data_IF_117677186867
#
_entry.id   IF_117677186867
#
_cell.length_a   1.000
_cell.length_b   1.000
_cell.length_c   1.000
_cell.angle_alpha   90.00
_cell.angle_beta   90.00
_cell.angle_gamma   90.00
#
_symmetry.space_group_name_H-M   'P 1'
#
loop_
_entity.id
_entity.type
_entity.pdbx_description
1 polymer ?
#
# COMPACT_ATOMS: atom_id res chain seq x y z
N UNK A 1 -9.54 3.09 10.52
CA UNK A 1 -8.80 1.98 10.64
C UNK A 1 -8.12 1.39 11.76
N UNK A 2 -7.05 2.19 12.17
CA UNK A 2 -6.13 1.32 13.11
C UNK A 2 -6.52 1.80 14.79
N UNK A 3 -7.80 2.29 14.71
CA UNK A 3 -8.63 2.32 16.09
C UNK A 3 -9.66 1.46 16.13
N UNK A 4 -10.39 0.91 14.67
CA UNK A 4 -11.25 -0.06 14.86
C UNK A 4 -10.55 -1.72 14.76
N UNK A 5 -9.16 -1.56 14.02
CA UNK A 5 -8.37 -2.68 14.38
C UNK A 5 -8.00 -3.22 15.75
N UNK A 6 -7.39 -2.56 16.24
CA UNK A 6 -7.74 -2.50 17.73
C UNK A 6 -8.26 -2.40 18.92
N UNK A 7 -9.39 -1.76 18.84
CA UNK A 7 -10.75 -1.96 19.68
C UNK A 7 -11.27 -3.40 19.51
N UNK A 8 -11.56 -3.69 18.10
CA UNK A 8 -12.18 -5.02 17.61
C UNK A 8 -11.48 -6.53 17.52
N UNK A 9 -10.26 -6.17 17.32
CA UNK A 9 -9.37 -7.15 16.87
C UNK A 9 -8.72 -7.73 17.54
N UNK A 10 -8.00 -6.92 18.40
CA UNK A 10 -6.86 -7.10 19.35
C UNK A 10 -7.53 -7.25 20.70
N UNK A 11 -8.07 -6.26 21.14
CA UNK A 11 -8.83 -5.77 22.64
C UNK A 11 -10.07 -6.53 22.80
N UNK A 12 -10.96 -6.72 21.59
CA UNK A 12 -12.00 -7.18 21.34
C UNK A 12 -12.94 -7.01 22.58
N UNK A 13 -12.99 -5.26 22.49
CA UNK A 13 -13.44 -4.86 23.46
C UNK A 13 -14.69 -3.91 22.76
N UNK A 14 -14.73 -4.37 21.65
CA UNK A 14 -16.22 -3.78 20.94
C UNK A 14 -16.81 -4.74 19.86
N UNK A 15 -18.44 -4.67 19.63
CA UNK A 15 -18.71 -5.42 18.82
C UNK A 15 -18.75 -4.77 17.34
N UNK A 16 -18.63 -5.15 16.35
CA UNK A 16 -18.55 -4.85 15.36
C UNK A 16 -19.98 -5.17 14.04
N UNK A 17 -20.58 -4.21 13.33
CA UNK A 17 -21.23 -4.54 12.53
C UNK A 17 -21.19 -4.19 11.28
N UNK A 18 -21.56 -5.02 10.12
CA UNK A 18 -21.44 -4.65 8.81
C UNK A 18 -21.86 -3.38 8.64
N UNK A 19 -23.13 -3.07 9.12
CA UNK A 19 -23.78 -1.80 8.96
C UNK A 19 -22.75 -0.46 9.67
N UNK A 20 -22.29 -0.56 10.65
CA UNK A 20 -21.01 0.65 10.65
C UNK A 20 -19.66 0.41 10.17
N UNK A 21 -19.54 0.30 8.98
CA UNK A 21 -18.54 0.40 8.20
C UNK A 21 -18.78 1.41 7.08
N UNK A 22 -17.57 2.57 7.50
CA UNK A 22 -17.65 3.58 6.57
C UNK A 22 -16.38 3.59 5.73
N UNK A 23 -15.69 2.37 5.50
CA UNK A 23 -14.84 2.38 4.60
C UNK A 23 -14.66 0.52 4.33
N UNK A 24 -14.35 0.17 2.56
CA UNK A 24 -14.04 -0.82 2.54
C UNK A 24 -12.80 -1.88 3.30
N UNK A 25 -12.14 -1.11 3.79
CA UNK A 25 -11.12 -1.08 5.29
C UNK A 25 -11.26 -2.01 5.99
N UNK A 26 -12.17 -1.38 6.98
CA UNK A 26 -13.17 -2.00 7.68
C UNK A 26 -13.88 -3.34 7.67
N UNK A 27 -14.34 -3.34 6.63
CA UNK A 27 -15.39 -4.13 6.28
C UNK A 27 -14.64 -5.33 6.37
N UNK A 28 -13.30 -5.29 5.11
CA UNK A 28 -12.34 -6.36 4.83
C UNK A 28 -12.10 -6.61 5.84
N UNK A 29 -11.25 -6.07 7.07
CA UNK A 29 -10.83 -6.42 8.17
C UNK A 29 -11.95 -7.04 9.53
N UNK A 30 -12.89 -6.88 9.22
CA UNK A 30 -14.39 -7.60 10.05
C UNK A 30 -14.42 -8.63 9.48
N UNK A 31 -14.51 -9.04 7.97
CA UNK A 31 -14.57 -10.01 7.58
C UNK A 31 -13.68 -11.36 7.99
N UNK A 32 -12.00 -10.46 7.73
CA UNK A 32 -11.14 -11.69 7.73
C UNK A 32 -11.18 -11.89 9.24
N UNK A 33 -11.30 -11.13 10.31
CA UNK A 33 -11.36 -11.46 11.78
C UNK A 33 -12.64 -12.55 11.89
N UNK A 34 -13.53 -12.26 11.05
CA UNK A 34 -14.97 -13.55 11.68
C UNK A 34 -14.69 -14.43 10.73
N UNK A 35 -14.04 -14.22 9.83
CA UNK A 35 -13.54 -16.05 8.87
C UNK A 35 -12.27 -16.82 9.65
N UNK A 36 -11.30 -15.95 10.19
CA UNK A 36 -10.39 -16.43 11.15
C UNK A 36 -10.85 -17.24 12.56
N UNK A 37 -11.64 -16.49 13.63
CA UNK A 37 -11.88 -17.24 14.43
C UNK A 37 -13.28 -18.01 14.55
N UNK A 38 -13.72 -18.20 13.05
CA UNK A 38 -14.38 -19.02 13.04
C UNK A 38 -13.82 -20.51 12.54
N UNK A 39 -12.70 -20.03 11.81
CA UNK A 39 -11.98 -20.96 11.15
C UNK A 39 -10.90 -22.12 12.11
N UNK A 40 -10.22 -20.54 13.25
CA UNK A 40 -9.98 -21.69 14.07
C UNK A 40 -10.58 -22.16 15.53
N UNK A 41 -12.03 -21.80 15.34
CA UNK A 41 -12.91 -22.74 16.28
C UNK A 41 -13.34 -24.06 15.95
N UNK A 42 -12.97 -24.17 14.50
CA UNK A 42 -13.24 -25.35 13.89
C UNK A 42 -11.70 -26.59 14.46
N UNK A 43 -11.15 -26.04 14.46
CA UNK A 43 -9.79 -26.68 14.49
C UNK A 43 -9.16 -27.49 16.54
N UNK A 44 -9.15 -28.78 16.29
CA UNK A 44 -8.60 -29.42 17.22
C UNK A 44 -7.80 -28.99 18.14
N UNK A 45 -7.61 -29.08 19.67
CA UNK A 45 -6.73 -27.92 20.25
C UNK A 45 -5.26 -28.29 20.32
N UNK A 46 -5.15 -29.50 19.73
CA UNK A 46 -3.69 -30.30 19.75
C UNK A 46 -3.04 -29.61 18.69
N UNK A 47 -3.81 -29.37 17.33
CA UNK A 47 -3.18 -28.59 16.59
C UNK A 47 -3.19 -27.30 16.42
N UNK A 48 -4.07 -26.27 17.26
CA UNK A 48 -3.69 -25.13 17.42
C UNK A 48 -2.57 -25.25 18.12
N UNK A 49 -2.44 -25.85 18.86
CA UNK A 49 -1.30 -26.00 19.87
C UNK A 49 0.24 -26.15 19.39
N UNK A 50 0.15 -26.55 17.88
CA UNK A 50 1.27 -27.06 16.86
C UNK A 50 1.23 -25.48 16.36
N UNK A 51 0.17 -24.93 15.90
CA UNK A 51 0.49 -23.88 14.93
C UNK A 51 1.29 -22.83 15.50
N UNK A 52 0.27 -22.59 17.13
CA UNK A 52 0.96 -21.96 17.85
C UNK A 52 2.66 -21.93 18.18
N UNK A 53 3.07 -23.07 18.39
CA UNK A 53 4.42 -23.40 18.93
C UNK A 53 5.30 -23.25 17.75
N UNK A 54 4.68 -23.61 16.14
CA UNK A 54 5.40 -22.93 14.72
C UNK A 54 5.72 -21.78 14.65
N UNK A 55 4.74 -20.87 14.97
CA UNK A 55 4.59 -19.39 14.67
C UNK A 55 5.45 -18.85 16.11
N UNK A 56 5.77 -18.94 17.25
CA UNK A 56 6.25 -18.72 18.32
C UNK A 56 8.06 -18.87 18.19
N UNK A 57 8.21 -20.36 17.51
CA UNK A 57 9.08 -20.49 17.62
C UNK A 57 10.22 -20.66 16.08
N UNK A 58 9.27 -19.64 15.44
CA UNK A 58 9.68 -19.10 13.76
C UNK A 58 10.51 -18.62 13.82
N UNK A 59 12.10 -18.75 13.30
CA UNK A 59 13.16 -17.83 13.23
C UNK A 59 13.23 -16.82 12.42
N UNK A 60 12.96 -15.35 13.05
CA UNK A 60 12.78 -14.22 12.18
C UNK A 60 13.91 -13.39 12.27
N UNK A 61 14.26 -12.73 10.87
CA UNK A 61 15.38 -11.78 10.52
C UNK A 61 14.97 -10.54 10.73
N UNK A 62 15.47 -9.66 11.51
CA UNK A 62 15.29 -8.48 11.41
C UNK A 62 15.87 -7.93 10.70
N UNK A 63 16.05 -6.28 9.83
CA UNK A 63 16.68 -5.99 9.01
C UNK A 63 16.74 -4.48 9.25
N UNK A 64 17.50 -4.21 9.99
CA UNK A 64 17.50 -2.48 10.57
C UNK A 64 17.83 -1.42 9.47
N UNK A 65 16.72 -1.25 8.18
CA UNK A 65 17.32 -0.20 6.87
C UNK A 65 17.77 1.15 7.66
N UNK A 66 19.05 1.77 7.24
CA UNK A 66 19.21 3.12 8.06
C UNK A 66 19.15 4.62 7.25
N UNK A 67 18.58 3.74 5.88
CA UNK A 67 18.24 5.18 4.98
C UNK A 67 17.36 4.83 3.68
N UNK A 68 16.27 5.52 3.65
CA UNK A 68 15.04 5.58 2.85
C UNK A 68 15.24 4.90 1.85
N UNK A 69 16.54 4.88 1.06
CA UNK A 69 16.81 4.84 -0.16
C UNK A 69 17.07 3.15 -0.65
N UNK A 70 18.13 2.60 0.47
CA UNK A 70 17.54 1.24 1.46
C UNK A 70 16.22 0.56 1.21
N UNK A 71 16.21 1.58 2.12
CA UNK A 71 14.37 0.51 2.33
C UNK A 71 13.53 0.34 1.31
N UNK A 72 13.38 1.17 0.28
CA UNK A 72 12.77 1.23 -0.83
C UNK A 72 13.00 0.02 -1.66
N UNK A 73 14.57 0.42 -1.73
CA UNK A 73 14.71 -1.02 -2.76
C UNK A 73 14.35 -2.38 -1.84
N UNK A 74 14.68 -2.54 -0.76
CA UNK A 74 14.64 -3.38 -0.11
C UNK A 74 13.08 -4.23 -0.17
N UNK A 75 12.20 -3.16 -0.17
CA UNK A 75 10.45 -3.05 -0.09
C UNK A 75 10.35 -3.92 -2.04
N UNK A 76 10.94 -3.14 -3.05
CA UNK A 76 10.94 -3.90 -4.21
C UNK A 76 11.56 -5.44 -4.39
N UNK A 77 12.61 -5.33 -3.90
CA UNK A 77 13.12 -7.03 -3.78
C UNK A 77 12.50 -7.83 -3.13
N UNK A 78 12.34 -7.71 -1.93
CA UNK A 78 11.05 -8.42 -1.14
C UNK A 78 10.08 -8.97 -1.52
N UNK A 79 9.39 -8.04 -1.99
CA UNK A 79 8.02 -8.44 -2.21
C UNK A 79 7.62 -9.39 -3.46
N UNK A 80 8.89 -9.20 -4.50
CA UNK A 80 8.79 -10.41 -5.53
C UNK A 80 8.92 -11.63 -5.07
N UNK A 81 8.78 -12.27 -3.94
CA UNK A 81 8.88 -13.67 -3.47
C UNK A 81 6.76 -14.18 -2.56
N UNK A 82 6.18 -13.09 -2.62
CA UNK A 82 4.87 -12.99 -2.42
C UNK A 82 4.06 -12.39 -3.45
N UNK A 83 2.80 -11.61 -2.50
CA UNK A 83 1.91 -11.05 -3.59
C UNK A 83 3.03 -9.52 -4.00
N UNK A 84 2.86 -9.55 -5.87
CA UNK A 84 3.97 -8.74 -5.96
C UNK A 84 2.87 -6.91 -5.66
N UNK A 85 3.86 -6.19 -5.46
CA UNK A 85 3.50 -4.87 -5.59
C UNK A 85 2.88 -4.32 -6.88
N UNK A 86 1.69 -3.77 -6.57
CA UNK A 86 0.76 -2.92 -7.63
C UNK A 86 1.75 -2.00 -8.15
N UNK A 87 1.68 -1.46 -9.68
CA UNK A 87 2.15 -0.61 -10.28
C UNK A 87 2.39 0.49 -9.56
N UNK A 88 1.03 0.83 -8.98
CA UNK A 88 1.28 2.63 -8.46
C UNK A 88 2.18 2.41 -6.27
N UNK A 89 2.36 1.07 -6.48
CA UNK A 89 3.10 0.76 -4.90
C UNK A 89 4.34 1.42 -5.49
N UNK A 90 4.92 0.59 -6.73
CA UNK A 90 6.06 0.51 -7.17
C UNK A 90 6.61 2.21 -7.81
N UNK A 91 5.30 2.93 -8.60
CA UNK A 91 5.40 4.38 -8.34
C UNK A 91 5.90 5.38 -7.34
N UNK A 92 5.31 5.07 -6.28
CA UNK A 92 5.28 5.77 -5.19
C UNK A 92 6.47 5.44 -4.36
N UNK A 93 7.24 4.42 -4.21
CA UNK A 93 8.06 4.06 -3.73
C UNK A 93 9.86 4.43 -4.65
N UNK A 94 9.38 4.48 -6.35
CA UNK A 94 10.37 5.14 -7.04
C UNK A 94 10.06 6.74 -7.21
N UNK A 95 9.19 7.59 -6.76
CA UNK A 95 9.08 8.96 -6.56
C UNK A 95 9.75 9.33 -5.02
N UNK A 96 9.42 8.18 -4.11
CA UNK A 96 10.09 8.66 -2.98
C UNK A 96 11.85 8.68 -3.08
N UNK A 97 12.00 7.65 -3.86
CA UNK A 97 12.96 7.27 -4.10
C UNK A 97 14.24 8.61 -4.64
N UNK A 98 13.70 9.87 -5.61
CA UNK A 98 13.97 10.53 -6.50
C UNK A 98 13.92 11.59 -5.25
N UNK A 99 12.98 11.68 -4.51
CA UNK A 99 12.97 12.78 -3.58
C UNK A 99 14.33 12.64 -2.67
N UNK A 100 14.55 11.84 -2.04
CA UNK A 100 15.44 10.87 -1.60
C UNK A 100 16.52 11.66 -2.32
N UNK A 101 17.26 11.11 -3.31
CA UNK A 101 18.47 10.98 -4.29
C UNK A 101 18.76 12.58 -4.43
N UNK A 102 17.51 13.47 -4.87
CA UNK A 102 17.63 14.60 -5.52
C UNK A 102 17.13 16.03 -5.17
N UNK A 103 16.50 15.54 -4.35
CA UNK A 103 15.24 17.05 -3.40
C UNK A 103 16.55 17.83 -2.77
N UNK A 104 16.15 18.64 -2.13
CA UNK A 104 17.13 19.45 -1.03
C UNK A 104 17.07 19.20 0.37
N UNK A 105 17.56 19.07 1.30
CA UNK A 105 17.33 19.20 2.74
C UNK A 105 16.19 19.44 3.14
N UNK A 106 16.16 21.16 2.62
CA UNK A 106 15.34 21.73 3.05
C UNK A 106 13.81 21.83 2.43
N UNK A 107 13.40 21.36 1.40
CA UNK A 107 12.10 20.74 0.60
C UNK A 107 11.73 19.29 0.71
N UNK A 108 12.81 18.40 1.67
CA UNK A 108 12.80 16.89 1.38
C UNK A 108 11.28 16.41 2.49
N UNK A 109 11.58 16.57 3.44
CA UNK A 109 10.15 16.54 4.13
C UNK A 109 8.79 16.98 3.84
N UNK A 110 8.74 18.21 3.43
CA UNK A 110 7.62 18.74 2.54
C UNK A 110 7.14 18.09 1.36
N UNK A 111 8.27 17.84 0.18
CA UNK A 111 8.31 16.77 -0.91
C UNK A 111 7.61 15.10 -0.43
N UNK A 112 7.82 14.71 0.77
CA UNK A 112 7.81 13.45 1.35
C UNK A 112 6.56 12.95 1.95
N UNK A 113 6.08 14.28 2.34
CA UNK A 113 4.92 14.76 3.22
C UNK A 113 3.73 14.57 1.86
N UNK A 114 3.65 15.70 1.19
CA UNK A 114 3.21 15.69 -0.20
C UNK A 114 3.02 14.54 -1.05
N UNK A 115 3.79 13.38 -1.25
CA UNK A 115 3.54 12.63 -1.74
C UNK A 115 3.02 11.75 -1.45
N UNK A 116 2.82 11.70 -0.03
CA UNK A 116 2.47 10.45 0.63
C UNK A 116 0.99 10.92 1.42
N UNK A 117 0.24 12.04 1.59
CA UNK A 117 -0.96 11.91 1.01
C UNK A 117 -1.51 12.47 0.35
N UNK A 118 -0.68 12.51 -1.11
CA UNK A 118 -1.93 12.39 -2.01
C UNK A 118 -1.76 10.86 -2.57
N UNK A 119 -0.81 9.78 -2.69
CA UNK A 119 -0.95 8.27 -2.35
C UNK A 119 -2.10 7.91 -1.55
N UNK A 120 -1.91 8.77 -0.39
CA UNK A 120 -3.15 8.10 0.34
C UNK A 120 -4.47 8.45 0.48
N UNK A 121 -4.57 9.73 -0.71
CA UNK A 121 -6.27 10.55 -1.15
C UNK A 121 -6.44 9.36 -2.50
N UNK A 122 -5.62 9.08 -3.54
CA UNK A 122 -5.15 8.09 -4.15
C UNK A 122 -6.00 6.69 -3.83
N UNK A 123 -5.16 6.42 -2.74
CA UNK A 123 -6.09 4.77 -2.89
C UNK A 123 -7.33 4.98 -1.88
N UNK A 124 -7.44 5.99 -1.38
CA UNK A 124 -8.86 6.50 -0.81
C UNK A 124 -9.37 5.85 -1.86
N UNK A 125 -9.88 7.09 -2.82
CA UNK A 125 -10.47 7.33 -4.02
C UNK A 125 -10.72 5.76 -4.66
N UNK A 126 -10.03 5.16 -5.10
CA UNK A 126 -9.98 3.93 -5.61
C UNK A 126 -10.81 2.94 -4.91
N UNK A 127 -10.65 2.80 -3.84
CA UNK A 127 -10.89 2.14 -2.58
C UNK A 127 -12.76 2.24 -2.34
N UNK A 128 -13.22 3.79 -2.71
CA UNK A 128 -14.73 4.16 -2.75
C UNK A 128 -15.30 3.46 -4.21
N UNK A 129 -14.56 3.62 -5.01
CA UNK A 129 -14.59 3.07 -6.53
C UNK A 129 -14.38 1.60 -6.87
N UNK A 130 -14.10 0.74 -6.17
CA UNK A 130 -13.22 -0.83 -6.63
C UNK A 130 -14.19 -1.55 -7.09
N UNK A 131 -15.32 -1.09 -7.40
CA UNK A 131 -16.83 -1.94 -8.18
C UNK A 131 -16.13 -1.51 -9.99
N UNK A 132 -15.88 -0.38 -10.06
CA UNK A 132 -15.99 0.34 -11.48
C UNK A 132 -14.00 0.47 -12.21
N UNK A 133 -13.22 0.77 -11.10
CA UNK A 133 -11.90 1.36 -11.18
C UNK A 133 -10.85 0.45 -10.23
N UNK A 134 -10.18 0.19 -11.21
CA UNK A 134 -8.66 -0.49 -10.74
C UNK A 134 -7.54 0.56 -10.43
N UNK A 135 -6.48 -0.16 -9.37
CA UNK A 135 -5.29 0.87 -9.37
C UNK A 135 -4.37 0.85 -11.02
N UNK A 136 -4.65 -0.14 -11.73
CA UNK A 136 -3.88 -0.35 -12.79
C UNK A 136 -4.69 0.91 -14.03
N UNK A 137 -6.26 0.34 -13.59
CA UNK A 137 -6.75 1.66 -15.12
C UNK A 137 -6.51 2.78 -14.63
N UNK A 138 -6.75 3.29 -13.42
CA UNK A 138 -6.83 4.90 -13.16
C UNK A 138 -4.82 5.48 -12.97
N UNK A 139 -4.22 3.97 -13.26
CA UNK A 139 -2.46 5.19 -13.45
C UNK A 139 -2.90 4.93 -15.37
N UNK A 140 -3.14 4.21 -15.91
CA UNK A 140 -3.21 4.06 -17.31
C UNK A 140 -3.87 5.98 -17.56
N UNK A 141 -5.11 5.19 -17.29
CA UNK A 141 -5.67 7.11 -17.85
C UNK A 141 -5.09 8.33 -17.34
N UNK A 142 -4.49 8.46 -16.14
CA UNK A 142 -3.82 9.58 -16.08
C UNK A 142 -2.36 9.61 -16.70
N UNK A 143 -1.50 8.30 -17.06
CA UNK A 143 -0.40 8.49 -18.22
C UNK A 143 -0.72 8.90 -19.41
N UNK A 144 -2.27 8.58 -19.66
CA UNK A 144 -2.63 9.01 -20.95
C UNK A 144 -2.99 10.74 -21.02
N UNK A 145 -3.57 10.94 -20.47
CA UNK A 145 -3.54 12.84 -20.08
C UNK A 145 -2.73 13.65 -19.92
N UNK A 146 -1.28 12.75 -18.77
CA UNK A 146 -0.15 13.68 -18.75
C UNK A 146 0.32 13.75 -20.09
N UNK A 147 0.79 12.53 -21.26
CA UNK A 147 0.96 12.45 -22.27
C UNK A 147 0.15 13.50 -23.37
N UNK A 148 -1.12 13.83 -22.88
CA UNK A 148 -1.96 14.73 -24.24
C UNK A 148 -2.13 13.39 -25.37
N UNK A 149 -2.19 11.63 -25.41
CA UNK A 149 -2.00 10.84 -26.22
C UNK A 149 -3.01 9.55 -25.71
N UNK A 150 -3.91 8.82 -26.17
CA UNK A 150 -4.76 7.67 -26.29
C UNK A 150 -4.21 6.84 -26.62
N UNK A 151 -2.74 7.03 -27.02
CA UNK A 151 -2.44 5.44 -27.25
C UNK A 151 -1.91 4.44 -26.73
N UNK A 152 -1.64 3.21 -26.66
CA UNK A 152 -1.40 2.65 -25.50
C UNK A 152 0.00 1.90 -25.25
N UNK A 153 1.00 2.40 -24.03
CA UNK A 153 1.90 2.21 -24.03
C UNK A 153 1.58 1.52 -22.48
N UNK A 154 2.63 1.04 -21.65
CA UNK A 154 3.24 0.29 -20.58
C UNK A 154 3.68 1.04 -19.58
N UNK A 155 2.05 1.93 -18.63
CA UNK A 155 1.83 3.06 -17.71
C UNK A 155 3.44 3.25 -16.66
N UNK A 156 4.05 1.95 -16.10
CA UNK A 156 5.18 1.79 -15.52
C UNK A 156 6.16 2.11 -16.38
N UNK A 157 6.93 1.63 -17.32
CA UNK A 157 7.91 1.59 -17.94
C UNK A 157 7.64 3.67 -18.33
N UNK A 158 6.74 4.01 -18.86
CA UNK A 158 6.75 5.42 -19.23
C UNK A 158 7.27 6.28 -17.88
N UNK A 159 6.94 6.26 -16.51
CA UNK A 159 6.95 6.45 -15.41
C UNK A 159 8.36 6.40 -15.23
N UNK A 160 8.98 5.18 -15.28
CA UNK A 160 10.45 4.95 -14.99
C UNK A 160 11.44 5.61 -15.62
N UNK A 161 11.35 5.70 -16.98
CA UNK A 161 11.79 6.11 -18.17
C UNK A 161 11.61 7.74 -18.25
N UNK A 162 10.56 8.87 -17.97
CA UNK A 162 10.38 9.64 -18.73
C UNK A 162 10.11 10.66 -17.18
N UNK A 163 10.02 10.19 -16.15
CA UNK A 163 10.08 11.09 -14.72
C UNK A 163 10.96 10.61 -13.94
N UNK A 164 12.73 11.63 -14.18
CA UNK A 164 13.40 11.21 -13.65
C UNK A 164 13.54 12.24 -12.85
N UNK A 165 13.05 13.52 -13.17
CA UNK A 165 13.48 14.72 -12.25
C UNK A 165 12.09 14.67 -10.67
N UNK A 166 12.64 15.23 -9.82
CA UNK A 166 11.59 15.41 -8.63
C UNK A 166 10.57 16.21 -9.02
N UNK A 167 10.50 17.29 -10.02
CA UNK A 167 9.40 18.51 -10.15
C UNK A 167 8.71 17.03 -11.23
N UNK A 168 9.20 16.49 -11.73
CA UNK A 168 8.19 15.87 -12.71
C UNK A 168 7.58 14.61 -12.24
N UNK A 169 7.71 13.96 -10.84
CA UNK A 169 7.63 13.32 -9.94
C UNK A 169 6.43 14.00 -9.52
N UNK A 170 6.36 15.32 -9.23
CA UNK A 170 5.72 15.77 -8.56
C UNK A 170 4.45 16.87 -9.43
N UNK A 171 4.65 17.09 -10.38
CA UNK A 171 3.64 17.53 -11.38
C UNK A 171 3.00 16.40 -11.75
N UNK A 172 3.34 15.09 -11.59
CA UNK A 172 2.82 13.92 -12.23
C UNK A 172 1.45 13.71 -11.29
N UNK A 173 2.37 13.52 -9.61
CA UNK A 173 1.07 12.82 -8.90
C UNK A 173 0.43 14.23 -8.95
N UNK A 174 0.29 15.26 -9.02
CA UNK A 174 -0.70 16.46 -8.87
C UNK A 174 -1.95 16.26 -10.02
N UNK A 175 -1.42 15.83 -10.91
CA UNK A 175 -2.07 15.32 -12.17
C UNK A 175 -3.11 14.24 -11.49
N UNK A 176 -2.84 13.42 -10.66
CA UNK A 176 -3.38 11.73 -10.29
C UNK A 176 -4.41 12.27 -9.35
N UNK A 177 -4.05 13.40 -8.60
CA UNK A 177 -5.31 13.63 -7.60
C UNK A 177 -6.33 14.71 -7.95
#
# INVERSE_FOLDING_TARGET
DNRMFREYVIDQTINWNSDDSDTLSKERIATAFSYFVKKLGDIEEDVLLKLLRAITHASCTTHVVKNESEAVQMFIFQNNRGKKPTNLEIIKAEFMYHIHLYASSEEKDDLFSEVTERFEHIYRSISLTEEYLTEDSVLSYTVKIHRNSLSDINPLDFVKKQLNAVDDCIAFIRLFT
#
